data_IF_214271705513
#
_entry.id   IF_214271705513
#
_cell.length_a   1.000
_cell.length_b   1.000
_cell.length_c   1.000
_cell.angle_alpha   90.00
_cell.angle_beta   90.00
_cell.angle_gamma   90.00
#
_symmetry.space_group_name_H-M   'P 1'
#
loop_
_entity.id
_entity.type
_entity.pdbx_description
1 polymer ?
#
# COMPACT_ATOMS: atom_id res chain seq x y z
N UNK A 1 -8.53 -17.88 -0.34
CA UNK A 1 -9.63 -18.76 -1.39
C UNK A 1 -9.36 -18.23 -2.69
N UNK A 2 -8.74 -16.87 -3.35
CA UNK A 2 -8.43 -16.33 -4.36
C UNK A 2 -7.65 -17.66 -5.66
N UNK A 3 -6.89 -17.87 -4.99
CA UNK A 3 -5.82 -19.12 -5.61
C UNK A 3 -6.91 -20.70 -5.69
N UNK A 4 -7.88 -20.22 -4.86
CA UNK A 4 -8.73 -21.77 -4.78
C UNK A 4 -9.83 -21.58 -5.57
N UNK A 5 -10.26 -20.34 -5.90
CA UNK A 5 -11.09 -19.95 -6.95
C UNK A 5 -10.66 -20.25 -8.79
N UNK A 6 -9.03 -20.07 -8.91
CA UNK A 6 -8.69 -20.31 -9.94
C UNK A 6 -8.73 -21.18 -10.28
N UNK A 7 -8.37 -22.35 -9.57
CA UNK A 7 -8.01 -23.93 -9.27
C UNK A 7 -9.09 -24.45 -9.47
N UNK A 8 -10.46 -23.80 -9.32
CA UNK A 8 -11.78 -24.50 -9.55
C UNK A 8 -12.48 -23.95 -10.97
N UNK A 9 -11.91 -22.90 -11.28
CA UNK A 9 -12.81 -22.22 -12.65
C UNK A 9 -13.79 -21.51 -12.02
N UNK A 10 -13.87 -20.99 -10.42
CA UNK A 10 -14.57 -19.72 -10.15
C UNK A 10 -14.21 -18.44 -10.09
N UNK A 11 -15.31 -17.54 -10.85
CA UNK A 11 -14.76 -16.20 -10.35
C UNK A 11 -14.89 -15.90 -9.23
N UNK A 12 -13.46 -15.22 -8.73
CA UNK A 12 -13.59 -14.63 -7.03
C UNK A 12 -14.04 -14.11 -6.91
N UNK A 13 -14.63 -13.35 -5.95
CA UNK A 13 -15.63 -11.85 -5.63
C UNK A 13 -14.53 -10.95 -5.45
N UNK A 14 -14.69 -9.70 -4.92
CA UNK A 14 -13.80 -8.56 -5.34
C UNK A 14 -13.24 -9.14 -3.57
N UNK A 15 -13.90 -9.04 -2.69
CA UNK A 15 -13.18 -9.31 -1.37
C UNK A 15 -12.19 -10.62 -1.24
N UNK A 16 -12.39 -11.53 -2.10
CA UNK A 16 -11.29 -12.41 -2.30
C UNK A 16 -9.93 -11.77 -3.28
N UNK A 17 -9.88 -10.71 -4.00
CA UNK A 17 -9.11 -10.29 -4.72
C UNK A 17 -8.76 -8.66 -3.66
N UNK A 18 -8.82 -8.54 -2.52
CA UNK A 18 -8.37 -7.49 -1.67
C UNK A 18 -6.90 -7.52 -1.85
N UNK A 19 -6.29 -7.22 -2.29
CA UNK A 19 -4.89 -7.45 -1.92
C UNK A 19 -4.23 -6.28 -2.25
N UNK A 20 -3.08 -5.80 -1.73
CA UNK A 20 -2.42 -4.36 -1.86
C UNK A 20 -1.75 -4.56 -3.42
N UNK A 21 -2.10 -3.15 -3.55
CA UNK A 21 -1.52 -3.14 -5.27
C UNK A 21 0.31 -2.80 -4.97
N UNK A 22 0.68 -2.31 -6.06
CA UNK A 22 2.65 -1.67 -6.39
C UNK A 22 2.38 -0.23 -5.80
N UNK A 23 1.20 0.30 -6.02
CA UNK A 23 1.19 1.70 -5.45
C UNK A 23 0.78 1.62 -4.23
N UNK A 24 0.21 0.62 -3.44
CA UNK A 24 0.23 1.01 -1.87
C UNK A 24 1.45 0.47 -1.45
N UNK A 25 2.20 -0.37 -2.42
CA UNK A 25 3.47 -0.37 -1.52
C UNK A 25 4.73 0.54 -1.67
N UNK A 26 4.49 1.78 -2.65
CA UNK A 26 5.10 2.72 -2.82
C UNK A 26 4.41 4.01 -1.96
N UNK A 27 3.22 4.20 -1.95
CA UNK A 27 3.19 4.35 -0.58
C UNK A 27 2.81 4.13 0.65
N UNK A 28 3.85 3.10 0.90
CA UNK A 28 3.88 2.33 2.26
C UNK A 28 5.39 3.03 2.33
N UNK A 29 6.16 3.04 1.18
CA UNK A 29 7.94 3.61 1.05
C UNK A 29 7.70 5.00 1.74
N UNK A 30 6.85 5.60 0.73
CA UNK A 30 6.74 7.10 0.55
C UNK A 30 7.08 7.65 2.31
N UNK A 31 5.79 7.01 2.98
CA UNK A 31 5.39 6.92 4.36
C UNK A 31 6.80 6.79 5.45
N UNK A 32 7.21 5.68 5.56
CA UNK A 32 8.96 5.25 6.11
C UNK A 32 10.11 6.46 5.49
N UNK A 33 9.60 7.26 4.51
CA UNK A 33 11.04 7.94 4.17
C UNK A 33 10.55 9.46 4.64
N UNK A 34 9.26 9.53 4.87
CA UNK A 34 8.61 10.64 5.30
C UNK A 34 8.80 10.86 7.04
N UNK A 35 8.59 9.87 7.56
CA UNK A 35 9.09 9.53 9.12
C UNK A 35 10.22 10.01 9.19
N UNK A 36 11.30 9.16 8.19
CA UNK A 36 12.64 9.64 8.58
C UNK A 36 12.89 10.77 8.44
N UNK A 37 12.71 11.70 7.64
CA UNK A 37 13.15 12.98 7.20
C UNK A 37 12.31 13.90 8.30
N UNK A 38 11.19 13.37 8.40
CA UNK A 38 10.47 14.05 9.97
C UNK A 38 11.54 13.81 11.34
N UNK A 39 12.01 12.60 11.32
CA UNK A 39 12.88 12.17 12.50
C UNK A 39 13.77 13.35 12.77
N UNK A 40 14.79 13.39 11.74
CA UNK A 40 15.81 14.51 11.59
C UNK A 40 15.61 16.05 11.40
N UNK A 41 14.21 16.06 11.82
CA UNK A 41 13.91 17.96 11.65
C UNK A 41 13.92 18.21 12.94
N UNK A 42 13.87 19.76 12.62
CA UNK A 42 13.03 20.35 13.80
C UNK A 42 11.91 20.88 13.58
N UNK A 43 11.35 20.71 12.39
CA UNK A 43 9.96 20.79 12.19
C UNK A 43 9.19 19.77 12.60
N UNK A 44 8.17 20.04 13.40
CA UNK A 44 6.73 18.82 14.08
C UNK A 44 6.34 18.47 12.89
N UNK A 45 6.01 19.05 11.89
CA UNK A 45 4.73 18.44 10.66
C UNK A 45 5.64 18.18 9.66
N UNK A 46 5.88 17.25 8.70
CA UNK A 46 6.44 16.97 7.22
C UNK A 46 5.14 16.86 6.75
N UNK A 47 5.38 17.23 5.47
CA UNK A 47 3.94 16.95 4.57
C UNK A 47 4.60 15.69 3.26
N UNK A 48 3.38 14.87 3.29
CA UNK A 48 3.49 13.58 3.25
C UNK A 48 2.51 13.24 2.15
N UNK A 49 2.76 13.92 1.00
CA UNK A 49 1.68 13.80 -0.35
C UNK A 49 2.21 12.93 -1.27
N UNK A 50 1.34 11.94 -1.48
CA UNK A 50 1.62 10.89 -2.32
C UNK A 50 0.44 10.88 -3.72
N UNK A 51 1.08 10.46 -5.24
CA UNK A 51 0.65 10.50 -6.56
C UNK A 51 0.84 9.59 -6.90
N UNK A 52 -0.13 9.06 -7.72
CA UNK A 52 0.25 8.01 -8.54
C UNK A 52 0.42 8.76 -10.19
#
# INVERSE_FOLDING_TARGET
>A
DAIRARILGIEPSDLMLDFPTVEDGARGVLFIHKAVESSASEVKWTLAAFSI
#
